data_IF_056882024621
#
_entry.id   IF_056882024621
#
_cell.length_a   1.000
_cell.length_b   1.000
_cell.length_c   1.000
_cell.angle_alpha   90.00
_cell.angle_beta   90.00
_cell.angle_gamma   90.00
#
_symmetry.space_group_name_H-M   'P 1'
#
loop_
_entity.id
_entity.type
_entity.pdbx_description
1 polymer ?
#
# COMPACT_ATOMS: atom_id res chain seq x y z
N UNK A 1 -24.44 7.90 -8.50
CA UNK A 1 -24.05 6.37 -7.96
C UNK A 1 -22.17 7.42 -8.15
N UNK A 2 -21.90 7.14 -6.78
CA UNK A 2 -20.44 7.36 -6.41
C UNK A 2 -19.47 6.92 -6.98
N UNK A 3 -18.49 7.72 -7.60
CA UNK A 3 -17.11 7.82 -8.51
C UNK A 3 -16.22 6.36 -8.40
N UNK A 4 -16.08 5.85 -8.78
CA UNK A 4 -15.34 4.67 -8.90
C UNK A 4 -13.70 4.67 -8.36
N UNK A 5 -13.52 4.10 -7.33
CA UNK A 5 -11.66 3.97 -6.32
C UNK A 5 -11.67 3.09 -6.88
N UNK A 6 -9.81 3.29 -7.02
CA UNK A 6 -9.06 2.29 -7.29
C UNK A 6 -7.93 2.81 -6.74
N UNK A 7 -7.16 1.74 -5.59
CA UNK A 7 -6.78 2.03 -4.42
C UNK A 7 -5.38 0.36 -4.85
N UNK A 8 -4.05 1.09 -5.48
CA UNK A 8 -3.26 0.12 -6.00
C UNK A 8 -2.70 -0.13 -4.05
N UNK A 9 -1.98 -1.13 -4.47
CA UNK A 9 -1.74 -1.82 -3.26
C UNK A 9 -0.47 -2.79 -3.13
N UNK A 10 0.61 -2.59 -2.62
CA UNK A 10 2.07 -2.90 -2.87
C UNK A 10 2.31 -3.98 -1.65
N UNK A 11 2.68 -4.91 -1.91
CA UNK A 11 2.97 -6.15 -1.11
C UNK A 11 4.12 -6.03 -0.56
N UNK A 12 4.57 -5.99 0.77
CA UNK A 12 5.89 -5.92 1.54
C UNK A 12 6.70 -7.30 1.82
N UNK A 13 6.35 -8.35 1.19
CA UNK A 13 6.34 -10.03 1.19
C UNK A 13 6.50 -10.65 -0.40
N UNK A 14 7.42 -11.26 -0.78
CA UNK A 14 7.78 -11.77 -2.11
C UNK A 14 7.29 -13.18 -2.20
N UNK A 15 7.08 -13.82 -0.66
CA UNK A 15 7.06 -15.17 -0.64
C UNK A 15 5.84 -15.25 -0.73
N UNK A 16 5.58 -16.64 -1.95
CA UNK A 16 4.20 -17.45 -2.52
C UNK A 16 3.21 -17.36 -1.34
N UNK A 17 3.71 -17.87 -0.12
CA UNK A 17 2.72 -18.19 1.10
C UNK A 17 2.53 -17.20 1.86
N UNK A 18 2.67 -15.83 1.01
CA UNK A 18 2.89 -14.80 2.32
C UNK A 18 1.46 -14.26 2.74
N UNK A 19 1.74 -14.07 4.26
CA UNK A 19 0.17 -13.96 4.92
C UNK A 19 -0.19 -12.33 4.98
N UNK A 20 0.50 -11.64 4.64
CA UNK A 20 0.88 -9.99 3.77
C UNK A 20 0.00 -10.41 2.71
N UNK A 21 0.44 -10.93 1.53
CA UNK A 21 -0.26 -11.50 0.37
C UNK A 21 -1.71 -11.73 0.44
N UNK A 22 -1.96 -12.54 1.50
CA UNK A 22 -3.55 -13.21 1.46
C UNK A 22 -4.62 -12.36 2.49
N UNK A 23 -3.47 -10.93 3.16
CA UNK A 23 -4.17 -10.28 3.74
C UNK A 23 -5.11 -8.98 2.40
N UNK A 24 -4.01 -8.36 1.26
CA UNK A 24 -4.43 -7.47 0.20
C UNK A 24 -5.00 -8.25 -0.42
N UNK A 25 -5.81 -9.94 -0.65
CA UNK A 25 -6.25 -10.49 -1.18
C UNK A 25 -7.67 -10.39 -0.74
N UNK A 26 -7.59 -9.94 0.59
CA UNK A 26 -8.91 -10.25 1.70
C UNK A 26 -9.15 -8.68 1.55
N UNK A 27 -8.36 -7.56 1.24
CA UNK A 27 -8.51 -6.47 0.99
C UNK A 27 -9.74 -5.89 -0.29
N UNK A 28 -8.83 -6.53 -1.32
CA UNK A 28 -9.66 -6.77 -2.12
C UNK A 28 -11.44 -7.35 -2.09
N UNK A 29 -11.70 -8.42 -1.58
CA UNK A 29 -12.45 -9.22 -1.57
C UNK A 29 -13.71 -8.46 -0.46
N UNK A 30 -13.05 -7.85 0.45
CA UNK A 30 -14.35 -6.63 1.39
C UNK A 30 -14.27 -5.27 1.03
N UNK A 31 -13.25 -4.99 -0.28
CA UNK A 31 -13.94 -3.80 -0.79
C UNK A 31 -15.59 -3.65 -0.70
N UNK A 32 -15.41 -2.08 -0.46
CA UNK A 32 -17.18 -1.64 -0.79
C UNK A 32 -17.35 -1.73 -2.41
N UNK A 33 -18.62 -1.61 -2.94
CA UNK A 33 -19.20 -1.18 -4.20
C UNK A 33 -18.53 0.24 -4.44
N UNK A 34 -17.85 -0.06 -5.84
CA UNK A 34 -17.30 0.74 -6.69
C UNK A 34 -15.98 0.87 -5.85
N UNK A 35 -15.21 0.50 -5.40
CA UNK A 35 -13.83 0.15 -4.52
C UNK A 35 -13.28 -1.04 -5.38
N UNK A 36 -12.17 -0.51 -6.15
CA UNK A 36 -11.09 -1.64 -6.70
C UNK A 36 -9.67 -1.80 -5.65
N UNK A 37 -9.39 -2.36 -5.25
CA UNK A 37 -7.79 -2.94 -4.62
C UNK A 37 -7.25 -3.73 -5.56
N UNK A 38 -6.20 -2.87 -6.20
CA UNK A 38 -5.08 -3.48 -7.42
C UNK A 38 -3.59 -3.91 -6.27
N UNK A 39 -4.01 -5.39 -6.45
CA UNK A 39 -2.64 -5.84 -5.99
C UNK A 39 -1.73 -5.20 -7.23
N UNK A 40 -0.28 -4.76 -7.58
CA UNK A 40 0.72 -4.84 -8.12
C UNK A 40 1.43 -5.97 -7.60
N UNK A 41 1.90 -6.32 -8.74
CA UNK A 41 2.67 -8.57 -8.86
C UNK A 41 4.23 -7.85 -9.52
N UNK A 42 4.46 -6.64 -9.93
CA UNK A 42 5.87 -6.52 -10.60
C UNK A 42 6.76 -6.22 -9.57
N UNK A 43 6.94 -6.01 -8.41
CA UNK A 43 7.19 -5.08 -7.31
C UNK A 43 9.26 -6.02 -7.23
N UNK A 44 9.01 -7.43 -7.98
CA UNK A 44 9.91 -8.24 -7.90
C UNK A 44 11.22 -7.53 -9.22
N UNK A 45 10.75 -7.72 -9.63
CA UNK A 45 11.21 -6.96 -11.20
C UNK A 45 11.82 -5.82 -11.50
N UNK A 46 11.38 -4.39 -10.29
CA UNK A 46 12.11 -3.30 -10.37
C UNK A 46 13.18 -3.23 -9.94
N UNK A 47 14.41 -2.59 -10.55
CA UNK A 47 15.38 -2.78 -9.91
C UNK A 47 15.53 -1.46 -9.15
N UNK A 48 16.94 -1.66 -8.26
CA UNK A 48 17.15 -0.21 -7.61
C UNK A 48 17.13 0.79 -7.94
N UNK A 49 16.50 1.57 -7.04
CA UNK A 49 16.55 2.89 -7.70
C UNK A 49 17.64 3.55 -7.73
N UNK A 50 18.45 4.20 -8.99
CA UNK A 50 19.39 4.43 -8.77
C UNK A 50 19.07 6.63 -10.05
N UNK A 51 19.10 7.34 -9.61
CA UNK A 51 19.03 8.20 -9.67
C UNK A 51 19.81 8.69 -11.59
N UNK A 52 20.77 7.80 -11.69
CA UNK A 52 21.49 8.14 -13.48
C UNK A 52 21.04 7.39 -14.38
N UNK A 53 19.59 6.17 -13.86
CA UNK A 53 18.62 5.57 -14.58
C UNK A 53 17.33 5.75 -14.21
N UNK A 54 17.43 7.48 -13.50
CA UNK A 54 16.05 7.66 -14.13
C UNK A 54 15.98 9.52 -14.34
N UNK A 55 14.91 8.60 -15.69
CA UNK A 55 14.36 9.36 -16.81
C UNK A 55 13.79 8.93 -18.25
N UNK A 56 13.86 10.03 -19.15
CA UNK A 56 13.16 9.47 -20.37
C UNK A 56 12.98 7.58 -20.82
N UNK A 57 14.43 7.21 -20.23
CA UNK A 57 14.53 5.49 -20.45
C UNK A 57 15.02 4.84 -19.56
N UNK A 58 13.78 5.47 -18.63
CA UNK A 58 13.63 4.86 -16.94
C UNK A 58 13.16 3.07 -17.41
N UNK A 59 13.82 2.39 -16.74
CA UNK A 59 13.42 1.07 -16.65
C UNK A 59 11.77 0.44 -16.56
N UNK A 60 11.37 -0.20 -17.99
CA UNK A 60 10.18 -0.37 -18.00
C UNK A 60 9.12 -0.79 -16.58
N UNK A 61 10.08 -1.82 -15.88
CA UNK A 61 9.03 -2.32 -14.59
C UNK A 61 9.28 -0.72 -13.97
N UNK A 62 9.86 -0.25 -13.65
CA UNK A 62 9.57 0.91 -13.03
C UNK A 62 8.58 1.87 -13.68
N UNK A 63 8.82 2.24 -14.91
CA UNK A 63 7.29 2.79 -15.76
C UNK A 63 6.02 2.24 -15.20
N UNK A 64 6.28 1.10 -15.69
CA UNK A 64 5.10 0.26 -15.57
C UNK A 64 4.36 0.67 -13.88
N UNK A 65 5.01 0.47 -12.78
CA UNK A 65 4.42 1.02 -11.81
C UNK A 65 3.90 2.63 -11.77
N UNK A 66 4.49 3.45 -12.08
CA UNK A 66 4.30 4.80 -11.96
C UNK A 66 3.18 4.51 -12.68
N UNK A 67 2.63 4.42 -13.75
CA UNK A 67 1.99 3.81 -14.81
C UNK A 67 0.48 3.48 -13.81
N UNK A 68 0.75 2.91 -13.05
CA UNK A 68 -0.29 1.78 -12.04
C UNK A 68 -0.60 2.79 -11.14
N UNK A 69 0.33 4.09 -10.66
CA UNK A 69 -0.19 4.77 -9.43
C UNK A 69 -1.02 5.73 -10.06
N UNK A 70 -0.35 6.32 -11.34
CA UNK A 70 -0.88 7.67 -12.07
C UNK A 70 -2.69 7.09 -12.63
N UNK A 71 -3.06 5.78 -12.47
CA UNK A 71 -5.15 4.76 -12.69
C UNK A 71 -5.10 4.77 -11.01
N UNK A 72 -4.06 5.26 -9.86
CA UNK A 72 -5.07 5.33 -8.76
C UNK A 72 -5.41 6.24 -7.83
N UNK A 73 -6.45 6.41 -7.26
CA UNK A 73 -6.76 7.23 -6.63
C UNK A 73 -6.41 7.06 -5.04
N UNK A 74 -5.53 6.21 -4.60
CA UNK A 74 -5.24 5.72 -3.36
C UNK A 74 -4.17 4.80 -3.38
N UNK A 75 -3.38 4.73 -2.51
CA UNK A 75 -2.10 3.92 -2.42
C UNK A 75 -2.15 3.17 -0.90
N UNK A 76 -1.87 1.90 -0.84
CA UNK A 76 -1.83 0.64 0.05
C UNK A 76 -0.89 -0.06 0.57
N UNK A 77 0.33 -0.17 1.42
CA UNK A 77 1.16 -0.68 2.51
C UNK A 77 0.23 -1.80 2.48
N UNK A 78 0.63 -3.20 2.02
CA UNK A 78 0.72 -4.33 3.29
C UNK A 78 1.67 -5.03 3.66
N UNK A 79 2.24 -4.59 4.13
CA UNK A 79 3.61 -4.99 4.77
C UNK A 79 4.06 -6.21 6.05
N UNK A 80 4.79 -6.59 5.99
CA UNK A 80 5.53 -7.26 7.30
C UNK A 80 6.60 -6.51 7.37
N UNK A 81 7.18 -6.62 8.94
CA UNK A 81 8.74 -5.69 9.62
C UNK A 81 9.90 -6.84 9.19
N UNK A 82 10.77 -6.66 8.51
CA UNK A 82 12.11 -7.23 8.64
C UNK A 82 13.10 -6.82 9.15
N UNK A 83 13.65 -7.21 10.28
CA UNK A 83 14.63 -6.73 10.97
C UNK A 83 14.23 -5.09 12.28
N UNK A 84 13.20 -5.14 12.31
CA UNK A 84 12.67 -3.87 12.73
C UNK A 84 12.41 -2.34 11.60
N UNK A 85 12.59 -2.50 10.12
CA UNK A 85 12.08 -1.96 9.02
C UNK A 85 11.47 -2.48 7.99
N UNK A 86 11.17 -1.54 7.07
CA UNK A 86 10.09 -1.61 5.92
C UNK A 86 11.12 -2.65 5.35
N UNK A 87 10.57 -4.11 4.33
CA UNK A 87 11.23 -4.93 3.30
C UNK A 87 11.73 -3.60 2.07
N UNK A 88 12.75 -4.18 1.49
CA UNK A 88 13.83 -3.20 0.73
C UNK A 88 13.15 -2.88 -0.31
N UNK A 89 12.43 -4.16 -0.91
CA UNK A 89 11.30 -3.85 -2.52
C UNK A 89 10.29 -3.08 -2.14
N UNK A 90 9.42 -2.66 -0.80
CA UNK A 90 8.31 -2.01 -1.20
C UNK A 90 8.65 -0.70 -1.01
N UNK A 91 9.80 -0.24 -0.08
CA UNK A 91 10.81 0.62 0.16
C UNK A 91 11.16 1.41 -1.34
N UNK A 92 11.75 0.31 -1.87
CA UNK A 92 12.49 0.40 -3.47
C UNK A 92 11.23 1.20 -4.81
N UNK A 93 10.14 0.57 -4.55
CA UNK A 93 8.50 0.81 -5.05
C UNK A 93 8.25 2.28 -4.33
N UNK A 94 8.38 2.77 -3.19
CA UNK A 94 8.45 4.10 -2.95
C UNK A 94 9.01 4.84 -3.36
N UNK A 95 10.44 4.66 -3.81
CA UNK A 95 11.55 5.65 -4.30
C UNK A 95 11.29 5.95 -5.67
N UNK A 96 11.04 5.06 -6.21
CA UNK A 96 10.39 5.08 -7.67
C UNK A 96 9.11 5.89 -7.69
N UNK A 97 8.12 5.85 -6.99
CA UNK A 97 6.98 6.24 -7.18
C UNK A 97 6.84 8.24 -6.55
N UNK A 98 7.81 8.08 -6.48
CA UNK A 98 8.31 9.95 -5.84
C UNK A 98 9.25 10.81 -7.03
N UNK A 99 9.13 9.84 -7.62
CA UNK A 99 9.97 10.57 -9.24
C UNK A 99 8.75 10.95 -10.07
N UNK A 100 9.53 11.92 -10.73
CA UNK A 100 10.50 12.82 -10.77
C UNK A 100 10.19 13.59 -9.71
N UNK A 101 10.89 14.58 -8.85
CA UNK A 101 10.67 15.24 -7.56
C UNK A 101 9.26 16.25 -7.74
N UNK A 102 8.53 15.99 -7.13
CA UNK A 102 7.35 17.11 -7.38
C UNK A 102 6.51 16.36 -7.91
N UNK A 103 6.60 14.98 -8.53
CA UNK A 103 5.39 14.01 -9.25
C UNK A 103 3.99 14.52 -8.83
N UNK A 104 2.94 15.11 -9.46
CA UNK A 104 1.39 15.25 -9.10
C UNK A 104 0.53 14.06 -8.79
N UNK A 105 0.90 12.93 -9.48
CA UNK A 105 0.18 11.55 -8.96
C UNK A 105 0.39 11.08 -7.51
N UNK A 106 1.50 11.32 -6.77
CA UNK A 106 1.64 10.84 -5.80
C UNK A 106 1.65 12.30 -4.26
N UNK A 107 1.53 13.54 -4.97
CA UNK A 107 1.50 14.62 -4.40
C UNK A 107 -0.51 14.52 -4.17
N UNK A 108 -0.51 14.58 -2.42
CA UNK A 108 -1.53 14.97 -2.11
C UNK A 108 -2.65 13.26 -2.23
N UNK A 109 -2.11 12.24 -2.53
CA UNK A 109 -2.41 10.86 -2.68
C UNK A 109 -2.69 10.27 -1.02
N UNK A 110 -4.16 9.72 -0.94
CA UNK A 110 -3.83 8.73 0.09
C UNK A 110 -3.04 7.87 0.19
N UNK A 111 -2.38 7.76 1.17
CA UNK A 111 -1.49 7.11 1.71
C UNK A 111 -1.90 6.03 3.28
N UNK A 112 -1.95 4.77 2.96
CA UNK A 112 -1.89 3.74 4.32
C UNK A 112 -1.06 2.50 4.49
N UNK A 113 -0.52 2.36 5.28
CA UNK A 113 -0.17 1.02 5.66
C UNK A 113 -0.73 0.00 7.09
N UNK A 114 -1.06 -0.93 6.33
CA UNK A 114 -1.04 -2.21 6.84
C UNK A 114 -0.74 -3.32 6.81
N UNK A 115 -0.95 -4.23 7.96
CA UNK A 115 -0.04 -5.68 7.42
C UNK A 115 -0.47 -6.24 8.92
N UNK A 116 0.72 -7.41 8.96
CA UNK A 116 0.65 -8.43 9.78
C UNK A 116 2.23 -8.99 9.90
N UNK A 117 3.09 -9.53 11.19
CA UNK A 117 4.44 -9.40 11.56
C UNK A 117 3.97 -10.45 12.75
N UNK A 118 5.54 -11.45 13.16
CA UNK A 118 5.49 -12.65 13.78
C UNK A 118 5.60 -11.79 15.32
N UNK A 119 6.37 -10.83 15.48
CA UNK A 119 5.89 -9.78 16.86
C UNK A 119 4.74 -9.43 17.08
N UNK A 120 4.45 -9.09 18.79
CA UNK A 120 3.32 -8.45 18.82
C UNK A 120 2.60 -7.43 18.49
N UNK A 121 3.44 -6.59 17.55
CA UNK A 121 4.01 -5.02 17.33
C UNK A 121 3.12 -5.28 15.60
N UNK A 122 3.04 -6.62 15.03
CA UNK A 122 2.49 -6.87 13.76
C UNK A 122 3.27 -6.09 12.93
N UNK A 123 4.16 -5.21 13.26
CA UNK A 123 5.05 -4.56 12.10
C UNK A 123 4.49 -3.10 11.79
N UNK A 124 4.13 -2.74 13.40
CA UNK A 124 3.73 -1.01 13.42
C UNK A 124 4.69 -0.40 12.94
N UNK A 125 6.02 -0.43 13.39
CA UNK A 125 7.26 0.71 13.14
C UNK A 125 7.41 0.92 11.80
N UNK A 126 7.14 -0.26 11.16
CA UNK A 126 7.33 -0.66 9.45
C UNK A 126 6.06 0.41 8.78
N UNK A 127 4.97 0.32 9.33
CA UNK A 127 3.67 0.73 8.67
C UNK A 127 4.03 2.15 9.01
N UNK A 128 4.59 2.90 9.85
CA UNK A 128 4.68 3.88 10.28
C UNK A 128 6.15 4.94 9.34
N UNK A 129 7.20 4.03 9.46
CA UNK A 129 7.96 4.67 8.17
C UNK A 129 7.49 4.32 6.72
N UNK A 130 6.72 3.27 6.39
CA UNK A 130 6.27 3.78 5.37
C UNK A 130 4.90 5.16 4.77
N UNK A 131 3.90 5.32 6.00
CA UNK A 131 3.31 6.61 6.01
C UNK A 131 4.13 7.70 5.87
N UNK A 132 5.09 7.47 6.53
CA UNK A 132 6.31 8.65 7.02
C UNK A 132 7.03 9.00 5.79
N UNK A 133 7.93 7.98 5.26
CA UNK A 133 8.78 8.06 3.91
C UNK A 133 7.34 8.47 2.76
N UNK A 134 5.91 7.79 2.30
CA UNK A 134 5.19 8.22 1.76
C UNK A 134 4.68 10.09 1.88
N UNK A 135 4.28 10.68 3.42
CA UNK A 135 4.74 11.97 3.19
C UNK A 135 5.55 12.96 2.43
N UNK A 136 6.44 12.38 3.10
CA UNK A 136 7.95 12.86 2.47
C UNK A 136 7.67 13.11 0.83
N UNK A 137 7.35 11.85 0.10
CA UNK A 137 7.37 11.81 -1.18
C UNK A 137 6.55 12.92 -1.42
N UNK A 138 5.64 13.44 -1.06
CA UNK A 138 4.29 14.24 -1.11
C UNK A 138 2.60 13.29 -1.05
N UNK A 139 2.80 12.75 -0.69
CA UNK A 139 1.33 11.62 -0.27
C UNK A 139 1.13 12.23 1.01
N UNK A 140 -0.54 11.51 1.45
CA UNK A 140 -1.23 12.23 2.56
C UNK A 140 -1.63 11.02 3.38
N UNK A 141 -0.80 10.52 4.24
CA UNK A 141 -0.94 9.86 5.26
C UNK A 141 -2.10 9.59 6.05
N UNK A 142 -2.72 8.69 5.81
CA UNK A 142 -4.23 8.24 6.87
C UNK A 142 -3.55 7.72 7.94
N UNK A 143 -3.25 8.43 8.90
CA UNK A 143 -2.87 7.68 10.45
C UNK A 143 -4.09 7.32 11.11
N UNK A 144 -4.80 7.51 11.02
CA UNK A 144 -6.11 6.47 11.22
C UNK A 144 -6.68 5.36 11.06
N UNK A 145 -5.97 4.95 9.53
CA UNK A 145 -5.89 3.42 9.16
C UNK A 145 -4.38 3.16 10.15
N UNK A 146 -4.02 2.87 11.01
CA UNK A 146 -3.63 1.75 12.10
C UNK A 146 -3.58 0.38 12.07
N UNK A 147 -3.68 -0.47 10.84
CA UNK A 147 -4.10 -2.24 11.41
C UNK A 147 -2.49 -2.67 10.82
N UNK A 148 -2.76 -2.91 12.54
CA UNK A 148 -0.47 -4.09 12.64
C UNK A 148 -1.11 -5.44 13.34
N UNK A 149 -1.33 -6.74 12.97
CA UNK A 149 -2.10 -7.67 13.43
C UNK A 149 -0.80 -8.38 13.74
N UNK A 150 -0.39 -8.37 14.82
CA UNK A 150 0.53 -9.66 15.21
C UNK A 150 0.80 -10.57 15.85
N UNK A 151 1.40 -11.39 16.20
CA UNK A 151 1.34 -12.69 16.11
C UNK A 151 0.85 -14.02 14.50
N UNK A 152 1.36 -13.45 13.41
CA UNK A 152 1.16 -14.17 12.20
C UNK A 152 1.37 -15.74 12.61
N UNK A 153 2.61 -15.86 13.04
CA UNK A 153 2.33 -17.38 13.11
C UNK A 153 1.70 -18.13 13.69
N UNK A 154 1.58 -17.99 14.77
CA UNK A 154 0.43 -18.68 15.31
C UNK A 154 -1.30 -18.48 14.98
N UNK A 155 -1.58 -17.38 14.41
CA UNK A 155 -2.85 -16.81 14.20
C UNK A 155 -3.03 -16.83 13.06
N UNK A 156 -2.31 -17.34 12.09
CA UNK A 156 -2.51 -18.03 10.27
C UNK A 156 -1.81 -19.13 10.28
N UNK A 157 -1.38 -19.29 11.38
CA UNK A 157 -0.62 -21.10 11.38
C UNK A 157 -1.33 -21.55 10.02
N UNK A 158 -2.50 -22.11 10.45
CA UNK A 158 -3.60 -23.36 9.85
C UNK A 158 -5.09 -22.69 9.26
N UNK A 159 -5.17 -21.35 8.97
CA UNK A 159 -6.49 -20.10 8.74
C UNK A 159 -6.03 -19.15 7.84
N UNK A 160 -6.59 -19.24 6.98
CA UNK A 160 -6.58 -17.73 6.40
C UNK A 160 -7.07 -16.59 7.13
N UNK A 161 -6.26 -15.23 6.58
CA UNK A 161 -7.29 -14.74 7.54
C UNK A 161 -8.52 -13.88 7.12
N UNK A 162 -8.88 -14.51 6.31
CA UNK A 162 -10.27 -14.65 5.58
C UNK A 162 -11.56 -15.09 6.81
N UNK A 163 -10.85 -16.06 7.07
CA UNK A 163 -11.56 -16.86 8.42
C UNK A 163 -11.64 -16.29 9.55
N UNK A 164 -10.82 -15.17 9.65
CA UNK A 164 -10.59 -14.55 10.81
C UNK A 164 -11.62 -13.57 10.90
N UNK A 165 -13.03 -13.45 11.75
CA UNK A 165 -13.78 -12.50 11.54
C UNK A 165 -13.67 -11.17 12.21
N UNK A 166 -12.88 -10.68 13.05
CA UNK A 166 -11.95 -9.65 13.44
C UNK A 166 -11.15 -8.88 12.63
N UNK A 167 -10.76 -9.92 11.79
CA UNK A 167 -9.38 -9.48 10.73
C UNK A 167 -10.58 -8.81 9.44
N UNK A 168 -11.38 -9.92 9.07
CA UNK A 168 -12.65 -9.30 8.03
C UNK A 168 -13.10 -8.24 8.36
N UNK A 169 -13.20 -7.79 9.48
CA UNK A 169 -14.00 -6.66 10.06
C UNK A 169 -12.91 -5.29 9.69
N UNK A 170 -11.80 -5.28 10.68
CA UNK A 170 -10.69 -4.30 10.58
C UNK A 170 -10.08 -4.11 9.07
N UNK A 171 -10.19 -4.93 8.47
CA UNK A 171 -9.61 -5.01 6.74
C UNK A 171 -10.46 -4.11 5.92
N UNK A 172 -11.81 -4.56 6.18
CA UNK A 172 -13.16 -3.75 5.90
C UNK A 172 -13.10 -2.41 5.90
N UNK A 173 -13.04 -2.15 7.58
CA UNK A 173 -12.61 -1.15 8.16
C UNK A 173 -12.32 0.64 7.15
N UNK A 174 -10.47 -0.78 7.26
CA UNK A 174 -9.56 0.27 6.61
C UNK A 174 -9.71 0.48 5.12
N UNK A 175 -10.11 -0.09 4.53
CA UNK A 175 -10.36 -0.14 3.06
C UNK A 175 -11.62 1.04 2.72
N UNK A 176 -12.39 0.85 3.58
CA UNK A 176 -13.70 1.60 3.55
C UNK A 176 -13.31 3.50 4.18
N UNK A 177 -12.49 3.74 4.52
CA UNK A 177 -11.58 4.67 5.21
C UNK A 177 -10.49 5.02 4.11
N UNK A 178 -9.79 4.40 3.31
CA UNK A 178 -9.00 4.97 2.54
C UNK A 178 -9.99 5.39 1.26
N UNK A 179 -10.76 4.62 0.83
CA UNK A 179 -11.86 4.97 -0.64
C UNK A 179 -12.82 6.05 0.02
N UNK A 180 -12.80 6.20 1.46
CA UNK A 180 -13.40 8.17 1.93
C UNK A 180 -12.24 8.89 1.26
N UNK A 181 -11.27 8.50 1.61
CA UNK A 181 -10.57 9.94 2.19
C UNK A 181 -10.19 10.42 0.39
N UNK A 182 -10.04 9.26 -0.63
CA UNK A 182 -9.68 9.41 -2.04
C UNK A 182 -11.02 9.83 -2.54
N UNK A 183 -11.93 9.83 -2.23
CA UNK A 183 -13.30 10.76 -2.50
C UNK A 183 -13.26 11.97 -2.27
N UNK A 184 -13.22 12.14 -0.75
CA UNK A 184 -12.81 13.37 -0.34
C UNK A 184 -11.69 14.33 -1.00
N UNK A 185 -10.50 14.26 -1.84
CA UNK A 185 -9.44 14.25 -2.03
C UNK A 185 -10.16 14.86 -3.91
N UNK A 186 -10.88 13.42 -5.04
CA UNK A 186 -11.55 14.05 -5.93
C UNK A 186 -12.38 14.96 -5.85
N UNK A 187 -13.06 15.27 -4.56
CA UNK A 187 -13.88 15.98 -4.35
C UNK A 187 -13.66 18.00 -4.11
N UNK A 188 -12.28 17.37 -3.57
CA UNK A 188 -11.69 18.99 -3.38
C UNK A 188 -11.36 19.95 -4.55
N UNK A 189 -11.57 21.37 -4.41
CA UNK A 189 -11.66 22.08 -5.97
C UNK A 189 -9.69 22.24 -6.18
N UNK A 190 -9.68 21.66 -7.09
CA UNK A 190 -8.09 22.33 -7.76
C UNK A 190 -7.50 23.40 -7.19
N UNK A 191 -6.62 23.49 -6.18
CA UNK A 191 -6.01 24.75 -5.96
C UNK A 191 -5.00 25.15 -7.37
N UNK A 192 -5.70 26.45 -7.41
CA UNK A 192 -5.51 27.62 -8.60
C UNK A 192 -4.10 28.23 -8.30
#
# INVERSE_FOLDING_TARGET
MSTPINILTLVGSLRAESTNRKLAELAAEVAPDGVTVEIYDGLRDIPFYDEDIDGPDAPAAATALCEALERSDALLFVSPLYNGGVPSHIKNGLDWLSRPQGNEHITGLPVAAIGTSWGDHGGSFGHEQLRKSGEIAGASPLDEVNLSIGGSLARFADTHPREDAEVVEQVRAAITAIAGAARERAAAPVAA
#
